data_IF_586294171835
#
_entry.id   IF_586294171835
#
_cell.length_a   1.000
_cell.length_b   1.000
_cell.length_c   1.000
_cell.angle_alpha   90.00
_cell.angle_beta   90.00
_cell.angle_gamma   90.00
#
_symmetry.space_group_name_H-M   'P 1'
#
loop_
_entity.id
_entity.type
_entity.pdbx_description
1 polymer ?
#
# COMPACT_ATOMS: atom_id res chain seq x y z
N UNK A 1 -13.41 -2.31 -3.35
CA UNK A 1 -11.97 -2.06 -3.16
C UNK A 1 -11.38 -0.60 -3.02
N UNK A 2 -10.44 -0.71 -1.87
CA UNK A 2 -9.72 0.42 -1.60
C UNK A 2 -7.87 -0.05 -1.63
N UNK A 3 -7.81 1.71 -1.75
CA UNK A 3 -6.33 1.76 -1.91
C UNK A 3 -5.52 2.06 -0.65
N UNK A 4 -4.49 1.93 -0.23
CA UNK A 4 -4.07 2.59 1.12
C UNK A 4 -2.65 3.31 0.46
N UNK A 5 -2.12 4.70 0.61
CA UNK A 5 -0.83 5.80 0.52
C UNK A 5 -0.36 5.63 1.84
N UNK A 6 0.75 5.74 1.54
CA UNK A 6 1.53 6.30 2.92
C UNK A 6 3.37 6.51 2.54
N UNK A 7 4.21 6.74 3.67
CA UNK A 7 5.47 7.25 3.14
C UNK A 7 5.81 6.17 4.01
N UNK A 8 6.62 4.97 3.55
CA UNK A 8 7.38 4.10 4.72
C UNK A 8 8.86 4.85 4.59
N UNK A 9 9.11 5.03 6.14
CA UNK A 9 10.38 5.37 6.49
C UNK A 9 11.46 4.59 7.13
N UNK A 10 12.64 4.00 6.85
CA UNK A 10 13.30 3.12 7.19
C UNK A 10 14.50 3.84 8.13
N UNK A 11 13.93 3.96 9.26
CA UNK A 11 15.29 4.14 10.11
C UNK A 11 16.64 3.40 10.66
N UNK A 12 16.49 2.09 10.08
CA UNK A 12 17.78 1.41 10.66
C UNK A 12 19.05 0.94 9.68
N UNK A 13 19.84 0.82 10.08
CA UNK A 13 21.21 1.04 9.40
C UNK A 13 20.90 0.10 7.75
N UNK A 14 19.61 -0.62 7.36
CA UNK A 14 20.21 -1.95 6.50
C UNK A 14 18.52 -1.73 5.63
N UNK A 15 18.89 -2.45 4.32
CA UNK A 15 17.42 -2.24 3.44
C UNK A 15 16.73 -2.59 4.04
N UNK A 16 15.04 -2.93 3.74
CA UNK A 16 14.67 -3.00 4.39
C UNK A 16 13.45 -3.17 3.34
N UNK A 17 13.57 -4.82 3.04
CA UNK A 17 11.78 -5.41 1.80
C UNK A 17 10.60 -5.19 2.58
N UNK A 18 9.50 -4.89 1.86
CA UNK A 18 8.33 -4.91 2.42
C UNK A 18 7.76 -6.26 1.61
N UNK A 19 7.32 -7.71 2.25
CA UNK A 19 6.89 -8.25 0.96
C UNK A 19 5.39 -8.40 1.30
N UNK A 20 4.68 -8.41 2.50
CA UNK A 20 3.42 -8.45 2.35
C UNK A 20 2.67 -7.03 3.56
N UNK A 21 1.94 -7.09 3.43
CA UNK A 21 0.83 -5.93 4.46
C UNK A 21 -0.19 -7.01 4.87
N UNK A 22 -0.69 -6.54 5.99
CA UNK A 22 -2.57 -7.31 6.99
C UNK A 22 -3.49 -5.67 7.48
N UNK A 23 -4.49 -5.91 7.28
CA UNK A 23 -5.32 -5.19 8.39
C UNK A 23 -6.65 -6.12 8.77
N UNK A 24 -6.84 -5.55 9.86
CA UNK A 24 -7.92 -6.32 9.96
C UNK A 24 -9.56 -5.69 9.28
N UNK A 25 -9.24 -4.63 8.93
CA UNK A 25 -10.27 -3.78 7.74
C UNK A 25 -10.57 -4.24 6.75
N UNK A 26 -9.76 -5.36 6.33
CA UNK A 26 -10.02 -6.10 4.96
C UNK A 26 -9.37 -7.42 5.59
N UNK A 27 -9.95 -8.15 4.35
CA UNK A 27 -9.92 -9.72 4.22
C UNK A 27 -8.95 -9.77 3.33
N UNK A 28 -8.42 -9.35 2.58
CA UNK A 28 -7.04 -9.35 1.80
C UNK A 28 -6.01 -8.25 1.69
N UNK A 29 -5.03 -7.88 1.53
CA UNK A 29 -4.38 -6.97 1.29
C UNK A 29 -3.10 -7.32 0.42
N UNK A 30 -3.31 -6.28 -0.97
CA UNK A 30 -1.82 -6.56 -1.74
C UNK A 30 -1.18 -5.64 -1.99
N UNK A 31 0.18 -5.84 -2.50
CA UNK A 31 1.04 -4.77 -2.79
C UNK A 31 1.28 -4.99 -4.35
N UNK A 32 0.51 -3.65 -4.62
CA UNK A 32 0.37 -2.85 -6.29
C UNK A 32 1.31 -2.07 -6.47
N UNK A 33 2.21 -1.97 -8.11
CA UNK A 33 2.43 -1.18 -8.42
C UNK A 33 2.12 -0.52 -10.17
N UNK A 34 2.06 0.70 -10.23
CA UNK A 34 1.03 1.37 -11.36
C UNK A 34 2.20 1.01 -12.09
N UNK A 35 1.93 0.49 -13.39
CA UNK A 35 3.05 0.57 -14.53
C UNK A 35 2.45 0.99 -15.76
N UNK A 36 3.28 1.81 -16.60
CA UNK A 36 2.69 2.24 -18.03
C UNK A 36 3.99 3.71 -18.11
N UNK A 37 4.35 3.68 -19.27
CA UNK A 37 4.75 5.23 -20.05
C UNK A 37 3.93 5.88 -20.36
N UNK A 38 3.39 7.04 -20.15
CA UNK A 38 2.81 8.06 -20.59
C UNK A 38 1.40 8.32 -21.62
N UNK A 39 0.55 6.96 -21.24
CA UNK A 39 -0.74 6.69 -22.02
C UNK A 39 -1.60 5.96 -21.61
N UNK A 40 -0.91 4.75 -20.78
CA UNK A 40 -1.29 3.51 -20.66
C UNK A 40 -0.91 2.95 -19.38
N UNK A 41 -1.76 3.53 -18.07
CA UNK A 41 -1.57 2.76 -16.46
C UNK A 41 -2.01 1.68 -16.65
N UNK A 42 -1.33 0.32 -15.99
CA UNK A 42 -1.74 -0.72 -15.60
C UNK A 42 -1.44 -1.08 -14.29
N UNK A 43 -2.49 -1.07 -13.78
CA UNK A 43 -2.03 -1.57 -11.62
C UNK A 43 -1.62 -3.13 -11.78
N UNK A 44 -0.25 -3.62 -11.19
CA UNK A 44 -0.35 -4.97 -11.07
C UNK A 44 0.44 -5.73 -10.04
N UNK A 45 -0.07 -6.84 -9.49
CA UNK A 45 0.71 -6.65 -8.16
C UNK A 45 2.13 -7.20 -8.00
N UNK A 46 2.88 -5.85 -7.59
CA UNK A 46 4.36 -6.56 -7.22
C UNK A 46 4.71 -7.52 -6.51
N UNK A 47 5.74 -8.77 -6.99
CA UNK A 47 5.71 -9.83 -6.15
C UNK A 47 7.39 -9.55 -5.64
N UNK A 48 7.72 -8.40 -5.78
CA UNK A 48 9.28 -7.80 -5.26
C UNK A 48 9.29 -7.68 -3.59
N UNK A 49 7.78 -6.62 -3.60
CA UNK A 49 7.84 -5.92 -2.15
C UNK A 49 8.00 -4.89 -2.80
N UNK A 50 8.16 -3.63 -1.58
CA UNK A 50 8.70 -2.64 -1.54
C UNK A 50 10.10 -2.74 -1.20
N UNK A 51 11.26 -2.11 -2.07
CA UNK A 51 12.54 -2.03 -0.82
C UNK A 51 12.52 -0.83 -0.29
N UNK A 52 12.89 -0.88 0.78
CA UNK A 52 13.36 0.73 1.71
C UNK A 52 15.07 0.77 1.26
N UNK A 53 15.57 1.69 1.28
CA UNK A 53 17.17 1.78 1.38
C UNK A 53 17.59 1.93 3.00
N UNK A 54 18.49 1.74 3.41
CA UNK A 54 19.01 2.09 4.85
C UNK A 54 18.12 3.71 4.84
N UNK A 55 18.34 3.89 6.50
CA UNK A 55 17.91 5.23 6.32
C UNK A 55 16.97 6.09 5.12
N UNK A 56 16.31 5.54 4.48
CA UNK A 56 15.71 6.01 3.55
C UNK A 56 14.15 6.16 3.71
N UNK A 57 13.30 6.12 2.33
CA UNK A 57 12.17 6.69 2.33
C UNK A 57 11.44 5.65 1.18
N UNK A 58 10.35 5.22 1.25
CA UNK A 58 9.82 4.53 0.12
C UNK A 58 8.20 5.02 -0.10
N UNK A 59 7.83 5.97 -0.99
CA UNK A 59 6.48 6.92 -1.26
C UNK A 59 5.76 5.70 -1.47
N UNK A 60 4.43 5.61 -1.12
CA UNK A 60 3.46 4.55 -1.64
C UNK A 60 2.53 6.17 -2.08
N UNK A 61 2.02 5.97 -3.75
CA UNK A 61 0.64 7.30 -4.32
C UNK A 61 0.21 6.87 -5.22
N UNK A 62 -0.69 7.65 -5.78
CA UNK A 62 -2.03 7.35 -6.75
C UNK A 62 -0.77 7.16 -7.91
N UNK A 63 -1.26 6.28 -8.70
CA UNK A 63 -0.77 6.70 -9.99
C UNK A 63 0.99 5.77 -9.96
N UNK A 64 1.22 5.02 -8.33
CA UNK A 64 2.70 4.57 -8.59
C UNK A 64 2.48 3.45 -7.82
N UNK A 65 3.61 3.14 -6.44
CA UNK A 65 3.12 1.73 -5.49
C UNK A 65 2.38 2.39 -4.66
N UNK A 66 1.28 1.33 -4.68
CA UNK A 66 0.30 1.70 -3.48
C UNK A 66 -0.11 0.07 -2.94
N UNK A 67 -0.83 -0.15 -1.80
CA UNK A 67 -1.43 -1.05 -1.30
C UNK A 67 -3.08 -1.23 -1.23
N UNK A 68 -3.15 -1.90 -2.15
CA UNK A 68 -4.52 -2.50 -1.77
C UNK A 68 -5.21 -3.81 -1.50
N UNK A 69 -6.42 -2.81 -0.41
CA UNK A 69 -7.38 -3.34 0.35
C UNK A 69 -8.54 -4.23 -0.31
N UNK A 70 -8.23 -5.56 -0.66
CA UNK A 70 -9.57 -6.54 -0.81
C UNK A 70 -10.32 -6.55 -0.06
N UNK A 71 -11.92 -6.97 -0.26
CA UNK A 71 -12.92 -7.40 0.37
C UNK A 71 -12.58 -6.23 1.93
N UNK A 72 -12.83 -5.11 2.22
CA UNK A 72 -13.20 -4.06 2.89
C UNK A 72 -14.15 -4.47 3.54
N UNK A 73 -14.75 -4.90 5.02
CA UNK A 73 -15.34 -5.10 6.03
C UNK A 73 -16.19 -4.29 6.46
N UNK A 74 -14.94 -3.36 7.10
CA UNK A 74 -15.47 -2.22 8.02
C UNK A 74 -15.54 -1.25 6.87
N UNK A 75 -16.46 0.18 6.75
CA UNK A 75 -16.49 1.42 6.15
C UNK A 75 -15.26 2.16 7.07
N UNK A 76 -14.01 2.73 5.85
CA UNK A 76 -12.90 3.46 6.25
C UNK A 76 -13.82 4.42 6.20
N UNK A 77 -13.95 5.07 7.19
CA UNK A 77 -14.27 6.63 7.26
C UNK A 77 -12.99 7.24 7.22
N UNK A 78 -13.07 9.00 6.91
CA UNK A 78 -12.08 9.39 6.96
C UNK A 78 -12.22 9.70 8.60
N UNK A 79 -10.99 10.17 9.15
CA UNK A 79 -10.44 10.05 10.39
C UNK A 79 -10.49 8.80 11.50
N UNK A 80 -10.47 7.99 10.58
CA UNK A 80 -10.85 6.71 11.20
C UNK A 80 -9.36 6.08 11.28
N UNK A 81 -8.92 5.77 12.70
CA UNK A 81 -7.51 5.07 12.75
C UNK A 81 -7.85 3.40 12.54
N UNK A 82 -6.78 2.73 11.23
CA UNK A 82 -6.76 1.59 10.90
C UNK A 82 -5.35 1.06 11.48
N UNK A 83 -5.09 0.05 12.05
CA UNK A 83 -4.35 -0.88 12.07
C UNK A 83 -3.31 -1.45 11.26
N UNK A 84 -2.71 -1.52 10.50
CA UNK A 84 -1.94 -1.93 9.78
C UNK A 84 -0.37 -2.89 10.45
N UNK A 85 -0.20 -3.80 9.75
CA UNK A 85 1.07 -4.50 10.06
C UNK A 85 1.83 -4.90 8.42
N UNK A 86 2.47 -4.31 8.48
CA UNK A 86 4.20 -4.99 7.22
C UNK A 86 4.57 -5.98 7.76
N UNK A 87 4.65 -6.91 6.78
CA UNK A 87 5.92 -7.96 7.28
C UNK A 87 7.02 -8.26 6.19
N UNK A 88 7.80 -8.08 6.85
CA UNK A 88 9.53 -7.70 5.96
C UNK A 88 10.05 -8.86 5.39
N UNK A 89 10.99 -8.89 4.55
CA UNK A 89 11.56 -9.96 3.69
C UNK A 89 12.21 -10.76 4.55
N UNK A 90 12.42 -10.44 5.97
CA UNK A 90 13.72 -10.65 7.02
C UNK A 90 12.65 -11.77 8.11
N UNK A 91 11.16 -11.73 7.50
CA UNK A 91 10.04 -12.30 8.94
C UNK A 91 10.02 -11.65 9.89
N UNK A 92 10.26 -10.19 10.13
CA UNK A 92 10.40 -9.33 11.21
C UNK A 92 8.73 -8.81 10.39
N UNK A 93 7.82 -8.15 11.62
CA UNK A 93 6.54 -7.64 11.57
C UNK A 93 6.86 -6.26 11.95
N UNK A 94 5.93 -5.16 11.27
CA UNK A 94 5.88 -4.28 11.56
C UNK A 94 4.51 -3.35 12.39
N UNK A 95 4.16 -3.10 13.15
CA UNK A 95 2.34 -2.42 13.45
C UNK A 95 2.75 -1.34 13.56
N UNK A 96 1.76 -0.82 12.37
CA UNK A 96 1.61 0.80 13.03
C UNK A 96 -0.02 1.14 12.49
N UNK A 97 -0.25 2.39 12.90
CA UNK A 97 -1.77 2.99 13.01
C UNK A 97 -1.67 3.64 11.41
N UNK A 98 -2.11 3.60 10.62
CA UNK A 98 -2.91 4.59 9.78
C UNK A 98 -4.14 5.49 9.72
N UNK A 99 -4.48 6.53 10.09
CA UNK A 99 -5.51 7.86 9.87
C UNK A 99 -6.01 7.43 8.46
N UNK A 100 -6.96 6.73 8.40
CA UNK A 100 -8.13 7.15 7.21
C UNK A 100 -8.16 8.52 6.46
N UNK A 101 -8.07 8.95 5.45
CA UNK A 101 -8.41 10.54 5.22
C UNK A 101 -9.27 10.59 3.38
N UNK A 102 -10.34 10.89 3.44
CA UNK A 102 -10.83 11.20 1.99
C UNK A 102 -9.60 11.75 1.00
N UNK A 103 -9.47 11.10 0.03
CA UNK A 103 -8.49 11.34 -0.93
C UNK A 103 -9.72 11.67 -2.31
N UNK A 104 -9.67 12.81 -2.68
CA UNK A 104 -10.59 13.36 -3.62
C UNK A 104 -9.52 13.03 -4.96
N UNK A 105 -8.18 12.95 -4.54
CA UNK A 105 -7.24 13.36 -5.78
C UNK A 105 -6.90 12.34 -7.08
N UNK A 106 -7.78 10.65 -6.95
CA UNK A 106 -7.52 9.64 -7.41
C UNK A 106 -8.63 9.72 -8.72
N UNK A 107 -8.77 10.10 -9.44
CA UNK A 107 -9.71 9.52 -10.57
C UNK A 107 -9.77 8.52 -11.32
N UNK A 108 -9.11 7.49 -10.47
CA UNK A 108 -8.69 6.22 -11.05
C UNK A 108 -9.75 5.32 -11.45
N UNK A 109 -10.31 5.24 -13.04
CA UNK A 109 -11.06 4.37 -13.41
C UNK A 109 -10.91 3.20 -13.07
N UNK A 110 -11.46 2.01 -12.08
CA UNK A 110 -11.34 0.84 -11.93
C UNK A 110 -12.29 0.56 -13.65
N UNK A 111 -11.92 0.08 -14.96
CA UNK A 111 -12.58 -0.96 -15.53
C UNK A 111 -12.90 -2.05 -14.77
N UNK A 112 -13.46 -2.56 -14.44
CA UNK A 112 -14.21 -4.27 -14.48
C UNK A 112 -14.26 -4.55 -15.76
N UNK A 113 -13.36 -4.99 -16.17
CA UNK A 113 -14.37 -6.29 -17.24
C UNK A 113 -15.28 -7.18 -16.77
N UNK A 114 -16.37 -7.37 -17.48
CA UNK A 114 -17.15 -8.06 -17.44
C UNK A 114 -17.35 -9.15 -17.57
#
# INVERSE_FOLDING_TARGET
MSAAFATLVNTTGEAVTVVAASTPVSSSVELHEVVGDGGTTTMRRKQGGFVIPAGGRHVLQPGGDHIMLIGVRTAVEPGVEVPFTLTLKDGRTVSFIAVAKDFAGANESYASHE
#
